data_IF_903391554218
#
_entry.id   IF_903391554218
#
_cell.length_a   1.000
_cell.length_b   1.000
_cell.length_c   1.000
_cell.angle_alpha   90.00
_cell.angle_beta   90.00
_cell.angle_gamma   90.00
#
_symmetry.space_group_name_H-M   'P 1'
#
loop_
_entity.id
_entity.type
_entity.pdbx_description
1 polymer ?
#
# COMPACT_ATOMS: atom_id res chain seq x y z
N UNK A 1 -9.05 -15.30 -22.23
CA UNK A 1 -8.64 -14.80 -23.19
C UNK A 1 -8.06 -13.49 -22.21
N UNK A 2 -7.56 -12.06 -23.00
CA UNK A 2 -6.92 -11.13 -22.34
C UNK A 2 -8.16 -9.88 -22.94
N UNK A 3 -8.71 -9.23 -21.83
CA UNK A 3 -9.64 -8.28 -21.37
C UNK A 3 -8.79 -7.44 -21.36
N UNK A 4 -7.79 -6.56 -21.23
CA UNK A 4 -6.81 -5.73 -21.41
C UNK A 4 -5.69 -5.50 -22.43
N UNK A 5 -5.01 -5.08 -22.87
CA UNK A 5 -3.86 -5.40 -23.20
C UNK A 5 -2.77 -4.37 -23.57
N UNK A 6 -1.79 -3.64 -22.62
CA UNK A 6 -1.65 -2.36 -22.71
C UNK A 6 0.20 -2.71 -23.12
N UNK A 7 -0.09 -1.75 -24.44
CA UNK A 7 1.37 -1.88 -25.12
C UNK A 7 2.47 -0.90 -25.51
N UNK A 8 3.43 -1.13 -24.76
CA UNK A 8 4.28 0.16 -24.79
C UNK A 8 3.53 1.37 -24.47
N UNK A 9 3.01 1.79 -23.73
CA UNK A 9 2.00 3.10 -23.46
C UNK A 9 2.62 4.09 -22.75
N UNK A 10 2.88 4.86 -23.48
CA UNK A 10 3.51 6.18 -22.90
C UNK A 10 2.27 7.67 -22.64
N UNK A 11 1.90 8.07 -21.82
CA UNK A 11 1.43 9.39 -21.85
C UNK A 11 2.44 10.79 -20.99
N UNK A 12 2.01 11.88 -22.15
CA UNK A 12 2.91 13.33 -22.17
C UNK A 12 2.23 13.93 -21.58
N UNK A 13 2.03 14.94 -21.09
CA UNK A 13 1.35 16.46 -20.58
C UNK A 13 2.47 17.28 -20.76
N UNK A 14 1.81 18.94 -21.02
CA UNK A 14 2.68 19.76 -20.78
C UNK A 14 2.31 20.81 -19.89
N UNK A 15 3.29 20.57 -19.21
CA UNK A 15 2.88 21.71 -17.89
C UNK A 15 3.37 22.83 -18.23
N UNK A 16 2.76 23.99 -17.93
CA UNK A 16 2.74 25.22 -18.58
C UNK A 16 3.46 26.06 -17.32
N UNK A 17 4.68 26.35 -17.11
CA UNK A 17 5.07 27.46 -15.93
C UNK A 17 4.25 28.75 -15.59
N UNK A 18 4.01 29.16 -16.80
CA UNK A 18 4.05 30.92 -16.57
C UNK A 18 2.30 31.24 -16.23
N UNK A 19 1.13 31.07 -15.52
CA UNK A 19 0.22 31.88 -15.59
C UNK A 19 0.59 33.17 -15.56
N UNK A 20 0.25 34.12 -16.15
CA UNK A 20 0.65 35.79 -16.48
C UNK A 20 -0.47 36.08 -15.41
N UNK A 21 0.14 37.09 -14.58
CA UNK A 21 -1.24 37.71 -13.60
C UNK A 21 -2.18 38.65 -13.73
N UNK A 22 -1.71 39.14 -15.07
CA UNK A 22 -2.20 40.36 -15.30
C UNK A 22 -2.80 40.46 -17.54
N UNK A 23 -3.40 41.13 -17.30
CA UNK A 23 -3.90 41.13 -19.32
C UNK A 23 -2.78 41.98 -19.77
N UNK A 24 -2.11 42.74 -18.95
CA UNK A 24 -0.57 43.01 -19.63
C UNK A 24 0.75 42.67 -19.57
N UNK A 25 0.53 41.17 -18.88
CA UNK A 25 1.58 40.48 -19.78
C UNK A 25 1.39 39.71 -20.46
N UNK A 26 0.35 39.49 -21.32
CA UNK A 26 -0.31 38.83 -22.16
C UNK A 26 0.08 39.77 -23.52
N UNK A 27 0.22 40.67 -23.50
CA UNK A 27 0.45 41.72 -24.57
C UNK A 27 2.18 41.93 -25.08
N UNK A 28 2.77 42.03 -23.65
CA UNK A 28 4.21 41.94 -23.39
C UNK A 28 4.97 40.92 -24.00
N UNK A 29 4.90 39.40 -23.72
CA UNK A 29 5.56 38.08 -23.85
C UNK A 29 4.67 37.51 -25.61
N UNK A 30 5.73 38.50 -26.46
CA UNK A 30 5.41 38.26 -27.94
C UNK A 30 6.47 36.66 -28.25
N UNK A 31 6.40 35.66 -27.53
CA UNK A 31 7.28 34.24 -27.03
C UNK A 31 5.95 33.12 -26.95
N UNK A 32 6.88 32.05 -27.55
CA UNK A 32 5.86 30.71 -27.29
C UNK A 32 6.01 30.50 -26.14
N UNK A 33 5.43 29.89 -25.41
CA UNK A 33 4.36 29.66 -23.95
C UNK A 33 5.64 28.95 -23.44
N UNK A 34 6.40 29.21 -22.61
CA UNK A 34 7.17 27.66 -21.86
C UNK A 34 6.18 26.74 -21.06
N UNK A 35 6.74 25.25 -21.97
CA UNK A 35 6.22 24.62 -21.29
C UNK A 35 6.94 23.23 -21.07
N UNK A 36 6.99 22.47 -20.27
CA UNK A 36 7.72 21.05 -19.91
C UNK A 36 7.04 20.12 -20.07
N UNK A 37 7.52 19.35 -20.73
CA UNK A 37 6.79 17.76 -21.03
C UNK A 37 7.12 17.02 -19.48
N UNK A 38 5.94 16.57 -19.10
CA UNK A 38 5.81 15.66 -18.03
C UNK A 38 5.05 14.42 -18.33
N UNK A 39 6.29 13.14 -18.54
CA UNK A 39 5.74 12.03 -18.35
C UNK A 39 4.97 11.71 -17.46
N UNK A 40 3.79 11.12 -17.31
CA UNK A 40 2.64 10.69 -16.16
C UNK A 40 3.27 8.95 -16.15
N UNK A 41 2.71 8.78 -17.73
CA UNK A 41 3.41 7.15 -17.90
C UNK A 41 4.50 6.62 -19.15
N UNK A 42 4.82 6.65 -18.72
CA UNK A 42 6.03 5.90 -19.78
C UNK A 42 6.62 4.46 -20.04
N UNK A 43 6.36 3.69 -20.98
CA UNK A 43 7.22 2.58 -21.99
C UNK A 43 6.46 1.43 -21.27
N UNK A 44 5.12 1.67 -20.54
CA UNK A 44 3.89 0.48 -19.68
C UNK A 44 3.65 -0.47 -20.55
N UNK A 45 3.62 -1.55 -20.50
CA UNK A 45 3.00 -2.80 -20.98
C UNK A 45 2.61 -3.18 -19.95
N UNK A 46 1.59 -4.05 -19.96
CA UNK A 46 0.55 -4.87 -19.30
C UNK A 46 -0.85 -5.57 -19.77
N UNK A 47 -0.85 -6.77 -19.59
CA UNK A 47 -1.66 -8.03 -19.81
C UNK A 47 -2.98 -8.41 -18.50
N UNK A 48 -4.51 -8.00 -19.06
CA UNK A 48 -4.98 -8.01 -18.08
C UNK A 48 -5.73 -9.21 -18.31
N UNK A 49 -6.20 -10.32 -17.74
CA UNK A 49 -6.86 -11.68 -18.24
C UNK A 49 -8.38 -11.48 -17.88
N UNK A 50 -9.00 -12.07 -18.50
CA UNK A 50 -10.36 -12.30 -18.27
C UNK A 50 -10.85 -12.84 -17.12
N UNK A 51 -11.70 -12.06 -16.40
CA UNK A 51 -12.35 -12.74 -15.37
C UNK A 51 -11.57 -12.90 -14.18
N UNK A 52 -10.74 -12.02 -13.74
CA UNK A 52 -9.51 -11.95 -12.79
C UNK A 52 -9.53 -10.65 -12.39
N UNK A 53 -9.20 -9.72 -11.52
CA UNK A 53 -9.11 -9.22 -10.38
C UNK A 53 -7.60 -8.74 -10.69
N UNK A 54 -6.80 -7.76 -10.84
CA UNK A 54 -5.58 -7.16 -11.36
C UNK A 54 -5.73 -5.55 -10.31
N UNK A 55 -4.67 -5.82 -9.50
CA UNK A 55 -4.38 -5.12 -8.26
C UNK A 55 -3.41 -3.56 -9.11
N UNK A 56 -3.15 -2.23 -9.09
CA UNK A 56 -2.22 -1.52 -9.89
C UNK A 56 -2.14 -0.85 -8.43
N UNK A 57 -0.76 -0.62 -7.75
CA UNK A 57 -0.34 -0.35 -6.70
C UNK A 57 0.97 0.23 -6.80
N UNK A 58 1.58 1.46 -5.91
CA UNK A 58 2.62 2.66 -6.22
C UNK A 58 2.05 3.91 -5.62
N UNK A 59 3.05 5.20 -4.82
CA UNK A 59 2.72 5.99 -4.58
C UNK A 59 1.87 6.91 -5.29
N UNK A 60 1.07 7.79 -4.89
CA UNK A 60 0.42 8.98 -5.22
C UNK A 60 1.13 9.87 -6.62
N UNK A 61 0.39 9.74 -7.52
CA UNK A 61 1.64 10.76 -8.55
C UNK A 61 1.88 9.75 -9.37
N UNK A 62 2.40 8.61 -9.16
CA UNK A 62 3.26 7.68 -10.36
C UNK A 62 2.23 7.39 -11.21
N UNK A 63 1.48 7.66 -11.94
CA UNK A 63 0.85 7.25 -12.83
C UNK A 63 -0.35 6.51 -13.07
N UNK A 64 -0.91 6.00 -12.00
CA UNK A 64 -2.22 5.12 -11.78
C UNK A 64 -3.07 4.95 -12.55
N UNK A 65 -3.99 6.66 -11.76
CA UNK A 65 -5.01 7.03 -12.75
C UNK A 65 -4.94 7.65 -13.66
N UNK A 66 -4.02 7.70 -14.18
CA UNK A 66 -3.41 8.49 -15.80
C UNK A 66 -3.20 7.21 -16.33
N UNK A 67 -2.72 5.79 -16.29
CA UNK A 67 -2.75 4.43 -16.54
C UNK A 67 -4.35 4.55 -16.91
N UNK A 68 -5.05 4.07 -15.87
CA UNK A 68 -6.42 4.09 -15.61
C UNK A 68 -7.45 4.40 -16.54
N UNK A 69 -7.21 5.62 -16.78
CA UNK A 69 -8.34 6.97 -17.83
C UNK A 69 -7.63 6.34 -19.44
N UNK A 70 -6.27 5.98 -19.65
CA UNK A 70 -6.19 5.57 -20.88
C UNK A 70 -7.07 4.20 -20.97
N UNK A 71 -6.97 3.00 -19.95
CA UNK A 71 -7.88 2.20 -20.18
C UNK A 71 -9.34 1.82 -20.71
N UNK A 72 -9.64 3.06 -19.71
CA UNK A 72 -11.02 3.84 -19.84
C UNK A 72 -11.34 4.39 -21.27
N UNK A 73 -10.23 4.52 -22.06
CA UNK A 73 -10.54 5.21 -23.29
C UNK A 73 -11.09 6.65 -23.36
N UNK A 74 -10.44 7.29 -21.86
CA UNK A 74 -10.67 9.01 -21.70
C UNK A 74 -9.28 9.52 -22.41
N UNK A 75 -8.59 9.14 -21.88
CA UNK A 75 -7.44 9.58 -22.29
C UNK A 75 -6.62 8.95 -23.36
N UNK A 76 -6.30 9.21 -24.85
CA UNK A 76 -5.66 8.70 -25.64
C UNK A 76 -4.17 8.88 -25.37
N UNK A 77 -3.09 7.64 -25.71
CA UNK A 77 -1.91 7.30 -24.80
C UNK A 77 -0.98 8.79 -26.44
N UNK A 78 0.11 8.80 -25.81
CA UNK A 78 0.71 9.69 -26.70
C UNK A 78 1.79 8.94 -27.79
N UNK A 79 2.19 7.75 -27.32
CA UNK A 79 3.00 6.57 -27.75
C UNK A 79 2.13 5.03 -27.54
N UNK A 80 2.45 4.22 -27.99
CA UNK A 80 1.90 2.61 -27.93
C UNK A 80 0.34 2.69 -27.94
N UNK A 81 -0.44 1.67 -27.68
CA UNK A 81 -2.00 1.70 -27.99
C UNK A 81 -2.39 0.58 -26.46
N UNK A 82 -3.93 0.62 -26.00
CA UNK A 82 -4.47 0.00 -25.29
C UNK A 82 -5.82 -0.60 -25.81
N UNK A 83 -5.37 -2.02 -26.08
CA UNK A 83 -6.86 -2.66 -26.90
C UNK A 83 -7.74 -3.20 -25.57
N UNK A 84 -9.14 -3.13 -25.72
CA UNK A 84 -10.09 -3.55 -24.70
C UNK A 84 -11.09 -4.69 -25.09
N UNK A 85 -11.21 -5.52 -24.69
CA UNK A 85 -12.03 -6.64 -25.32
C UNK A 85 -13.61 -6.74 -24.65
N UNK A 86 -14.28 -5.90 -24.67
CA UNK A 86 -15.14 -5.61 -23.89
C UNK A 86 -16.12 -4.07 -23.80
N UNK A 87 -17.30 -4.38 -22.72
CA UNK A 87 -17.83 -3.07 -22.50
C UNK A 87 -17.08 -2.74 -20.79
N UNK A 88 -16.41 -1.82 -21.17
CA UNK A 88 -16.00 -0.82 -19.95
C UNK A 88 -16.64 -0.07 -19.15
N UNK A 89 -16.70 -0.46 -17.50
CA UNK A 89 -17.25 0.17 -16.32
C UNK A 89 -16.26 1.04 -16.12
N UNK A 90 -16.06 2.23 -15.43
CA UNK A 90 -15.01 2.97 -15.17
C UNK A 90 -15.98 3.71 -13.76
N UNK A 91 -15.24 3.35 -12.19
CA UNK A 91 -15.58 4.37 -11.48
C UNK A 91 -14.31 5.34 -11.21
N UNK A 92 -14.47 5.89 -12.09
CA UNK A 92 -13.02 7.03 -11.83
C UNK A 92 -13.85 8.34 -11.67
N UNK A 93 -14.69 9.03 -11.83
CA UNK A 93 -15.01 9.84 -11.94
C UNK A 93 -16.80 10.09 -11.01
N UNK A 94 -17.14 9.21 -10.11
CA UNK A 94 -18.23 9.30 -9.42
C UNK A 94 -19.26 10.24 -9.48
N UNK A 95 -20.54 9.99 -10.37
CA UNK A 95 -21.25 11.21 -10.18
C UNK A 95 -20.93 12.11 -11.61
N UNK A 96 -20.07 11.86 -12.30
CA UNK A 96 -19.65 12.49 -13.70
C UNK A 96 -21.54 12.38 -14.36
N UNK A 97 -21.44 13.15 -14.85
CA UNK A 97 -22.56 13.47 -15.44
C UNK A 97 -24.11 13.57 -14.72
N UNK A 98 -23.92 13.66 -13.48
CA UNK A 98 -25.02 14.54 -12.77
C UNK A 98 -25.11 15.68 -13.06
N UNK A 99 -26.71 16.02 -13.18
CA UNK A 99 -27.43 17.18 -13.30
C UNK A 99 -27.91 17.82 -11.94
N UNK A 100 -27.44 18.55 -10.97
CA UNK A 100 -27.65 19.80 -9.94
C UNK A 100 -29.12 19.57 -9.52
N UNK A 101 -29.47 19.83 -10.48
CA UNK A 101 -30.96 20.36 -10.44
C UNK A 101 -32.01 19.60 -10.47
N UNK A 102 -31.52 18.43 -10.79
CA UNK A 102 -31.96 17.12 -11.01
C UNK A 102 -32.32 16.52 -9.79
N UNK A 103 -33.49 15.28 -9.64
CA UNK A 103 -33.39 14.40 -8.00
C UNK A 103 -32.61 13.72 -8.61
N UNK A 104 -32.31 12.80 -7.51
CA UNK A 104 -31.52 11.43 -7.18
C UNK A 104 -32.09 10.30 -8.40
N UNK A 105 -33.27 10.14 -8.49
CA UNK A 105 -33.59 9.50 -9.70
C UNK A 105 -33.72 9.58 -10.60
N UNK A 106 -33.64 10.82 -11.03
CA UNK A 106 -33.35 11.25 -12.94
C UNK A 106 -32.09 11.27 -12.73
N UNK A 107 -31.14 11.53 -12.08
CA UNK A 107 -29.70 11.16 -12.33
C UNK A 107 -29.31 9.88 -12.66
N UNK A 108 -30.35 9.00 -11.68
CA UNK A 108 -29.94 7.72 -11.75
C UNK A 108 -29.97 7.58 -14.00
N UNK A 109 -31.12 7.71 -13.96
CA UNK A 109 -31.49 7.22 -15.44
C UNK A 109 -30.73 8.24 -16.44
N UNK A 110 -30.28 9.66 -16.51
CA UNK A 110 -28.75 10.26 -16.57
C UNK A 110 -27.77 9.09 -17.08
N UNK A 111 -27.61 9.13 -15.54
CA UNK A 111 -26.02 8.54 -15.61
C UNK A 111 -25.78 6.88 -16.28
N UNK A 112 -26.92 6.07 -16.01
CA UNK A 112 -27.58 5.42 -16.49
C UNK A 112 -27.33 5.10 -18.05
N UNK A 113 -27.99 5.68 -18.83
CA UNK A 113 -28.07 6.13 -20.30
C UNK A 113 -26.83 6.75 -20.48
N UNK A 114 -25.41 7.08 -20.06
CA UNK A 114 -24.36 7.05 -20.20
C UNK A 114 -23.55 6.38 -20.61
N UNK A 115 -23.58 5.08 -19.73
CA UNK A 115 -23.07 4.23 -19.05
C UNK A 115 -23.52 3.37 -20.60
N UNK A 116 -24.91 3.72 -21.56
CA UNK A 116 -25.20 2.25 -22.53
C UNK A 116 -26.27 1.80 -22.06
N UNK A 117 -26.76 2.01 -20.83
CA UNK A 117 -28.33 1.37 -20.57
C UNK A 117 -29.58 1.78 -20.89
N UNK A 118 -30.10 1.00 -21.74
CA UNK A 118 -31.52 1.42 -22.00
C UNK A 118 -32.52 1.90 -20.75
N UNK A 119 -33.75 2.66 -21.22
CA UNK A 119 -34.55 2.78 -19.69
C UNK A 119 -35.45 2.11 -19.08
N UNK A 120 -35.45 0.76 -20.19
CA UNK A 120 -36.12 -0.32 -19.59
C UNK A 120 -34.99 -1.22 -18.60
N UNK A 121 -33.36 -1.47 -19.10
CA UNK A 121 -33.01 -1.72 -18.14
C UNK A 121 -32.67 -1.26 -16.97
N UNK A 122 -32.66 -0.09 -17.44
CA UNK A 122 -32.83 0.87 -15.79
C UNK A 122 -33.75 0.77 -15.21
N UNK A 123 -34.83 0.86 -15.65
CA UNK A 123 -36.37 0.51 -14.66
C UNK A 123 -36.10 -0.77 -13.97
N UNK A 124 -35.12 -2.15 -14.69
CA UNK A 124 -34.97 -3.33 -13.78
C UNK A 124 -34.19 -3.15 -12.72
N UNK A 125 -33.29 -2.17 -12.35
CA UNK A 125 -31.90 -2.03 -11.74
C UNK A 125 -32.45 -0.84 -10.90
N UNK A 126 -33.84 -0.26 -10.51
CA UNK A 126 -33.61 0.89 -10.03
C UNK A 126 -34.07 0.76 -9.05
N UNK A 127 -34.58 -0.46 -8.37
CA UNK A 127 -34.81 -0.38 -7.20
C UNK A 127 -33.76 -0.95 -5.86
N UNK A 128 -32.87 -1.89 -6.87
CA UNK A 128 -31.65 -2.58 -6.53
C UNK A 128 -30.77 -1.31 -5.93
N UNK A 129 -30.62 -0.03 -7.12
CA UNK A 129 -29.27 1.11 -7.08
C UNK A 129 -30.08 1.57 -5.94
N UNK A 130 -30.99 2.00 -5.67
CA UNK A 130 -31.93 3.14 -4.67
C UNK A 130 -31.34 2.48 -3.57
N UNK A 131 -31.56 1.36 -3.21
CA UNK A 131 -31.37 0.14 -1.57
C UNK A 131 -30.02 -0.03 -1.50
N UNK A 132 -29.07 0.20 -2.67
CA UNK A 132 -27.55 -0.09 -2.51
C UNK A 132 -27.14 1.19 -2.26
N UNK A 133 -27.49 2.19 -2.65
CA UNK A 133 -27.01 3.56 -2.09
C UNK A 133 -27.41 3.85 -0.46
N UNK A 134 -28.86 3.16 -0.22
CA UNK A 134 -29.29 3.79 1.10
C UNK A 134 -30.23 5.01 0.84
N UNK A 135 -30.42 5.16 -0.27
CA UNK A 135 -31.29 6.76 -0.14
C UNK A 135 -32.74 6.66 -0.35
N UNK A 136 -33.55 5.64 -0.30
CA UNK A 136 -34.86 5.84 -0.44
C UNK A 136 -35.92 6.94 0.00
N UNK A 137 -35.28 7.68 0.55
CA UNK A 137 -35.64 8.62 1.43
C UNK A 137 -35.52 10.38 0.92
N UNK A 138 -34.64 10.03 0.60
CA UNK A 138 -33.65 11.09 -0.55
C UNK A 138 -34.14 11.32 -2.28
N UNK A 139 -34.11 9.95 -2.87
CA UNK A 139 -34.42 10.12 -4.27
C UNK A 139 -34.73 10.66 -4.99
N UNK A 140 -36.02 10.63 -4.58
CA UNK A 140 -37.05 12.40 -5.54
C UNK A 140 -36.53 14.10 -4.85
N UNK A 141 -35.19 13.71 -4.27
CA UNK A 141 -35.17 15.35 -4.09
C UNK A 141 -33.71 15.64 -4.78
N UNK A 142 -33.53 16.74 -5.17
CA UNK A 142 -32.22 17.42 -6.29
C UNK A 142 -31.35 16.98 -5.62
N UNK A 143 -30.98 16.68 -6.38
CA UNK A 143 -28.59 15.90 -5.69
C UNK A 143 -27.69 17.50 -5.36
N UNK A 144 -28.68 18.51 -5.89
CA UNK A 144 -27.73 19.88 -5.13
C UNK A 144 -28.05 19.88 -3.55
N UNK A 145 -28.62 19.22 -3.22
CA UNK A 145 -29.08 18.87 -1.90
C UNK A 145 -28.50 18.18 -0.76
N UNK A 146 -27.74 16.71 -1.52
CA UNK A 146 -26.98 15.54 -1.24
C UNK A 146 -25.89 16.08 -0.72
N UNK A 147 -25.26 15.54 0.51
CA UNK A 147 -24.42 15.15 1.20
C UNK A 147 -23.58 14.53 0.22
N UNK A 148 -21.99 14.94 0.42
CA UNK A 148 -21.12 14.28 -0.43
C UNK A 148 -20.78 13.10 -0.29
N UNK A 149 -21.06 12.70 0.26
CA UNK A 149 -21.38 11.04 0.97
C UNK A 149 -22.67 10.57 0.44
N UNK A 150 -23.72 11.08 0.36
CA UNK A 150 -24.94 10.34 -0.76
C UNK A 150 -24.84 11.17 -1.92
N UNK A 151 -24.03 11.88 -2.74
CA UNK A 151 -23.48 12.16 -3.66
C UNK A 151 -22.94 10.76 -4.56
N UNK A 152 -21.47 10.81 -3.90
CA UNK A 152 -21.20 9.56 -3.99
C UNK A 152 -21.88 7.78 -4.61
N UNK A 153 -22.24 7.64 -2.84
CA UNK A 153 -22.95 6.63 -2.49
C UNK A 153 -23.78 6.30 -4.32
N UNK A 154 -24.63 7.19 -4.39
CA UNK A 154 -25.79 7.30 -5.81
C UNK A 154 -24.82 7.03 -7.15
N UNK A 155 -23.98 7.97 -7.05
CA UNK A 155 -22.74 7.69 -8.01
C UNK A 155 -21.91 6.20 -8.19
N UNK A 156 -22.03 5.57 -7.14
CA UNK A 156 -21.71 4.23 -7.27
C UNK A 156 -22.58 3.12 -7.34
N UNK A 157 -23.46 3.45 -6.87
CA UNK A 157 -24.94 2.22 -6.46
C UNK A 157 -25.16 1.91 -8.25
N UNK A 158 -25.23 3.33 -8.90
CA UNK A 158 -25.13 3.13 -10.25
C UNK A 158 -24.22 2.41 -11.23
N UNK A 159 -23.00 2.74 -11.46
CA UNK A 159 -22.15 2.39 -11.98
C UNK A 159 -21.31 0.86 -11.96
N UNK A 160 -22.02 0.76 -10.25
CA UNK A 160 -21.82 -1.22 -10.15
C UNK A 160 -22.89 -2.17 -10.25
N UNK A 161 -23.86 -1.46 -10.73
CA UNK A 161 -24.91 -2.16 -11.04
C UNK A 161 -25.19 -2.19 -12.93
N UNK A 162 -24.44 -1.45 -13.40
CA UNK A 162 -24.37 -1.81 -14.75
C UNK A 162 -23.58 -2.86 -14.94
N UNK A 163 -24.07 -3.94 -15.62
CA UNK A 163 -23.50 -5.05 -16.03
C UNK A 163 -22.28 -5.22 -16.73
N UNK A 164 -21.18 -4.73 -16.40
CA UNK A 164 -19.51 -4.71 -17.18
C UNK A 164 -19.05 -5.98 -17.32
N UNK A 165 -18.21 -6.20 -18.48
CA UNK A 165 -17.35 -7.19 -19.00
C UNK A 165 -15.31 -6.59 -18.10
N UNK A 166 -15.61 -5.35 -17.94
CA UNK A 166 -14.50 -5.06 -17.53
C UNK A 166 -14.63 -3.60 -16.36
N UNK A 167 -14.41 -3.93 -15.06
CA UNK A 167 -14.78 -2.89 -14.13
C UNK A 167 -13.31 -1.83 -13.87
N UNK A 168 -13.02 -0.95 -14.10
CA UNK A 168 -12.14 -0.23 -13.74
C UNK A 168 -12.48 1.01 -11.90
N UNK A 169 -11.72 0.41 -11.27
CA UNK A 169 -12.41 1.25 -10.18
C UNK A 169 -10.51 1.87 -9.59
N UNK A 170 -10.64 3.23 -9.59
CA UNK A 170 -10.26 3.94 -8.59
C UNK A 170 -9.99 4.08 -7.26
N UNK A 171 -9.23 4.48 -6.59
CA UNK A 171 -9.27 4.91 -5.05
C UNK A 171 -11.17 5.17 -4.27
N UNK A 172 -11.39 5.51 -4.72
CA UNK A 172 -13.04 6.13 -4.47
C UNK A 172 -13.53 4.95 -3.70
N UNK A 173 -13.33 3.51 -4.00
CA UNK A 173 -13.55 2.84 -2.65
C UNK A 173 -13.66 2.85 -1.14
N UNK A 174 -13.05 3.70 -0.88
CA UNK A 174 -12.55 4.59 0.39
C UNK A 174 -13.51 5.61 0.41
N UNK A 175 -14.45 6.29 -0.13
CA UNK A 175 -15.38 7.19 0.04
C UNK A 175 -16.61 6.50 0.68
N UNK A 176 -17.55 6.81 2.00
CA UNK A 176 -18.30 6.53 2.43
C UNK A 176 -17.97 5.93 4.00
N UNK A 177 -18.72 5.62 4.83
CA UNK A 177 -18.97 5.00 6.29
C UNK A 177 -18.59 3.65 5.44
N UNK A 178 -18.03 2.87 6.90
CA UNK A 178 -17.29 1.26 6.88
C UNK A 178 -18.76 0.30 6.69
N UNK A 179 -19.80 0.71 7.07
CA UNK A 179 -20.47 0.09 5.94
C UNK A 179 -20.87 -0.16 4.71
N UNK A 180 -21.09 1.26 4.04
CA UNK A 180 -21.12 1.13 2.79
C UNK A 180 -19.60 0.66 1.72
N UNK A 181 -18.58 0.66 2.78
CA UNK A 181 -17.22 -0.06 2.02
C UNK A 181 -17.25 -1.41 1.91
N UNK A 182 -17.68 -2.04 3.33
CA UNK A 182 -17.68 -3.36 3.52
C UNK A 182 -18.82 -3.88 2.20
N UNK A 183 -20.37 -2.99 1.76
CA UNK A 183 -20.69 -3.54 0.83
C UNK A 183 -20.59 -3.26 -0.59
N UNK A 184 -19.59 -2.37 -0.65
CA UNK A 184 -18.92 -2.23 -2.25
C UNK A 184 -17.83 -3.48 -2.32
N UNK A 185 -17.31 -3.64 -1.50
CA UNK A 185 -16.07 -4.82 -1.47
C UNK A 185 -17.03 -6.30 -1.61
N UNK A 186 -17.87 -6.29 -1.01
CA UNK A 186 -18.90 -7.73 -1.14
C UNK A 186 -19.41 -7.89 -2.44
N UNK A 187 -19.70 -7.05 -3.04
CA UNK A 187 -20.39 -6.44 -4.31
C UNK A 187 -19.37 -6.78 -5.19
N UNK A 188 -17.74 -6.50 -5.46
CA UNK A 188 -16.68 -6.55 -5.88
C UNK A 188 -16.30 -7.98 -6.03
N UNK A 189 -16.41 -8.75 -4.52
CA UNK A 189 -16.55 -10.01 -4.80
C UNK A 189 -17.33 -10.60 -5.58
N UNK A 190 -18.75 -10.37 -5.77
CA UNK A 190 -19.78 -11.23 -6.10
C UNK A 190 -19.50 -10.99 -7.78
N UNK A 191 -19.01 -9.81 -8.07
CA UNK A 191 -18.72 -9.71 -9.85
C UNK A 191 -17.25 -10.76 -10.21
N UNK A 192 -16.75 -10.32 -9.23
CA UNK A 192 -15.51 -11.35 -9.17
C UNK A 192 -15.81 -12.29 -9.66
N UNK A 193 -17.06 -13.82 -8.77
CA UNK A 193 -17.41 -14.74 -8.56
C UNK A 193 -18.12 -15.36 -9.63
N UNK A 194 -19.29 -14.01 -10.47
CA UNK A 194 -19.92 -13.90 -12.23
C UNK A 194 -18.67 -13.97 -13.37
N UNK A 195 -17.20 -13.80 -13.07
CA UNK A 195 -16.75 -13.65 -14.07
C UNK A 195 -16.30 -12.17 -14.78
N UNK A 196 -16.25 -11.30 -14.11
CA UNK A 196 -16.22 -9.87 -14.58
C UNK A 196 -14.51 -9.32 -14.42
N UNK A 197 -14.16 -8.72 -15.31
CA UNK A 197 -12.36 -8.19 -15.38
C UNK A 197 -12.76 -7.41 -14.04
N UNK A 198 -11.43 -7.03 -13.14
CA UNK A 198 -11.49 -5.85 -12.45
C UNK A 198 -10.58 -5.40 -12.35
N UNK A 199 -10.18 -4.22 -12.97
CA UNK A 199 -8.60 -3.58 -12.51
C UNK A 199 -9.33 -2.60 -11.10
N UNK A 200 -8.24 -2.56 -10.15
CA UNK A 200 -8.48 -1.66 -9.23
C UNK A 200 -7.03 -1.14 -8.92
N UNK A 201 -7.69 -0.15 -8.49
CA UNK A 201 -6.13 1.25 -7.88
C UNK A 201 -6.47 1.26 -6.11
N UNK A 202 -5.27 1.08 -5.52
CA UNK A 202 -5.79 1.23 -4.09
C UNK A 202 -4.40 1.05 -3.70
N UNK A 203 -4.64 1.82 -2.53
CA UNK A 203 -3.34 1.81 -1.12
C UNK A 203 -3.71 1.20 -0.08
N UNK A 204 -4.73 0.54 -0.45
CA UNK A 204 -5.29 -0.86 1.12
C UNK A 204 -4.58 -2.05 0.61
N UNK A 205 -2.76 -2.49 0.98
CA UNK A 205 -2.73 -3.66 0.41
C UNK A 205 -2.94 -5.14 0.83
N UNK A 206 -4.14 -4.75 1.90
CA UNK A 206 -4.59 -6.00 2.19
C UNK A 206 -5.88 -6.20 1.13
N UNK A 207 -6.52 -5.23 0.84
CA UNK A 207 -7.42 -5.64 -0.26
C UNK A 207 -6.39 -6.45 -1.85
N UNK A 208 -5.57 -5.80 -1.79
CA UNK A 208 -4.39 -6.34 -2.91
C UNK A 208 -4.03 -7.94 -2.63
N UNK A 209 -3.65 -8.75 -1.58
CA UNK A 209 -3.13 -9.78 -1.25
C UNK A 209 -4.85 -10.62 -1.19
N UNK A 210 -5.70 -9.83 -0.39
CA UNK A 210 -6.93 -10.40 -0.38
C UNK A 210 -8.06 -10.51 -1.56
N UNK A 211 -7.82 -10.26 -2.69
CA UNK A 211 -9.02 -10.33 -3.46
C UNK A 211 -8.44 -10.18 -5.37
N UNK A 212 -7.29 -10.07 -5.52
CA UNK A 212 -6.20 -9.65 -6.74
C UNK A 212 -6.09 -10.90 -6.90
N UNK A 213 -5.98 -11.54 -8.26
CA UNK A 213 -5.40 -12.41 -8.90
C UNK A 213 -3.89 -12.34 -9.11
N UNK A 214 -3.58 -11.06 -9.66
CA UNK A 214 -2.19 -10.34 -10.09
C UNK A 214 -2.30 -9.23 -9.44
N UNK A 215 -0.80 -8.28 -9.41
CA UNK A 215 -0.70 -7.19 -9.31
C UNK A 215 -0.05 -6.52 -9.86
N UNK A 216 0.49 -5.10 -9.97
CA UNK A 216 1.13 -3.97 -10.88
C UNK A 216 1.63 -3.25 -9.58
N UNK A 217 2.78 -2.65 -9.35
CA UNK A 217 3.72 -2.23 -9.40
C UNK A 217 4.35 -0.85 -9.90
N UNK A 218 3.32 0.23 -10.13
CA UNK A 218 3.53 1.66 -10.47
C UNK A 218 4.75 3.00 -9.97
N UNK A 219 6.02 2.92 -10.36
CA UNK A 219 6.71 4.34 -9.60
C UNK A 219 6.95 5.11 -10.59
N UNK A 220 6.67 6.67 -10.64
CA UNK A 220 7.06 7.47 -11.76
C UNK A 220 7.02 7.33 -12.94
N UNK A 221 5.69 6.77 -13.16
CA UNK A 221 4.76 6.63 -14.44
C UNK A 221 5.77 4.99 -15.15
N UNK A 222 6.53 4.22 -14.55
CA UNK A 222 7.34 3.26 -14.92
C UNK A 222 6.79 1.57 -14.02
N UNK A 223 6.29 0.56 -14.35
CA UNK A 223 6.27 -0.77 -13.73
C UNK A 223 7.65 -1.16 -13.57
N UNK A 224 8.01 -1.25 -12.16
CA UNK A 224 8.47 -1.78 -11.43
C UNK A 224 8.97 -3.37 -11.01
N UNK A 225 7.37 -3.82 -10.43
CA UNK A 225 7.03 -5.12 -10.62
C UNK A 225 5.72 -5.52 -11.05
N UNK A 226 5.25 -6.92 -11.26
CA UNK A 226 4.39 -7.75 -11.75
C UNK A 226 4.30 -9.06 -11.63
N UNK A 227 2.92 -9.51 -11.18
CA UNK A 227 2.49 -11.12 -11.23
C UNK A 227 1.94 -11.15 -9.51
N UNK A 228 2.54 -12.11 -8.96
CA UNK A 228 1.91 -12.71 -7.50
C UNK A 228 1.37 -11.44 -6.60
N UNK A 229 0.34 -10.93 -6.32
CA UNK A 229 -0.11 -10.01 -5.44
C UNK A 229 0.59 -9.79 -4.22
N UNK A 230 0.81 -11.08 -3.49
CA UNK A 230 1.94 -10.78 -2.12
C UNK A 230 3.45 -10.92 -2.17
N UNK A 231 4.12 -10.95 -3.87
CA UNK A 231 5.17 -10.79 -3.82
C UNK A 231 5.57 -9.52 -4.47
N UNK A 232 4.43 -8.47 -5.36
CA UNK A 232 4.38 -7.28 -5.53
C UNK A 232 4.23 -6.10 -4.59
N UNK A 233 3.28 -6.71 -3.66
CA UNK A 233 3.18 -5.56 -2.25
C UNK A 233 4.24 -5.75 -1.34
N UNK A 234 5.30 -7.22 -1.20
CA UNK A 234 5.80 -7.15 -0.39
C UNK A 234 7.58 -6.15 -1.22
N UNK A 235 7.66 -6.02 -2.43
CA UNK A 235 8.63 -5.73 -3.38
C UNK A 235 7.95 -3.74 -3.36
N UNK A 236 6.98 -3.49 -3.10
CA UNK A 236 6.48 -2.18 -3.04
C UNK A 236 7.06 -1.23 -1.69
N UNK A 237 6.41 -2.03 -0.51
CA UNK A 237 6.89 -1.75 0.52
C UNK A 237 8.44 -1.99 0.75
N UNK A 238 9.07 -3.18 0.45
CA UNK A 238 10.70 -2.49 0.52
C UNK A 238 10.93 -1.48 0.06
N UNK A 239 10.77 -1.04 -1.43
CA UNK A 239 10.94 -0.29 -2.43
C UNK A 239 10.38 1.63 -1.40
N UNK A 240 9.56 1.42 -1.15
CA UNK A 240 8.91 2.72 -0.07
C UNK A 240 10.04 2.79 1.29
N UNK A 241 10.28 1.96 1.83
CA UNK A 241 11.40 1.75 3.16
C UNK A 241 12.69 2.38 2.78
N UNK A 242 12.93 1.89 1.45
CA UNK A 242 14.19 2.43 1.15
C UNK A 242 14.61 3.47 0.75
N UNK A 243 13.28 4.20 -0.04
CA UNK A 243 13.34 5.19 -0.12
C UNK A 243 13.41 6.07 0.60
N UNK A 244 11.87 5.91 2.09
CA UNK A 244 11.95 6.86 3.51
C UNK A 244 13.80 6.72 3.92
N UNK A 245 14.23 5.51 3.79
CA UNK A 245 15.38 5.19 4.22
C UNK A 245 16.02 6.54 3.65
N UNK A 246 16.78 6.53 1.97
CA UNK A 246 16.85 7.31 1.36
C UNK A 246 17.04 8.70 1.77
N UNK A 247 15.55 9.52 2.00
CA UNK A 247 15.06 10.70 2.06
C UNK A 247 15.10 11.13 3.56
N UNK A 248 14.96 10.07 4.77
CA UNK A 248 15.58 9.96 6.02
C UNK A 248 16.99 10.62 5.71
N UNK A 249 17.73 9.78 5.20
CA UNK A 249 19.44 10.51 5.18
C UNK A 249 19.44 11.46 4.00
N UNK A 250 18.59 11.58 3.21
CA UNK A 250 19.01 12.83 2.34
C UNK A 250 18.64 14.48 2.80
N UNK A 251 16.96 14.40 3.71
CA UNK A 251 16.40 15.40 4.86
C UNK A 251 16.95 16.10 5.81
N UNK A 252 18.43 14.15 6.46
CA UNK A 252 19.49 14.35 7.33
C UNK A 252 20.68 15.22 6.54
N UNK A 253 20.53 15.39 5.44
CA UNK A 253 21.34 16.46 4.29
C UNK A 253 20.68 18.01 4.63
N UNK A 254 19.77 18.22 3.97
CA UNK A 254 19.32 19.68 4.62
C UNK A 254 18.83 20.00 5.86
N UNK A 255 18.56 19.02 6.60
CA UNK A 255 18.54 19.76 8.29
C UNK A 255 20.13 19.56 8.63
N UNK A 256 20.65 18.84 8.19
CA UNK A 256 22.13 18.97 9.17
C UNK A 256 22.97 20.01 7.98
N UNK A 257 23.16 20.64 8.76
CA UNK A 257 24.96 21.30 8.59
C UNK A 257 25.55 20.21 9.15
N UNK A 258 26.53 19.17 7.77
CA UNK A 258 27.68 18.60 8.24
C UNK A 258 28.36 19.23 9.36
N UNK A 259 28.26 18.88 10.28
CA UNK A 259 29.07 19.07 11.29
C UNK A 259 30.16 17.67 11.31
N UNK A 260 30.60 16.99 10.26
CA UNK A 260 31.74 16.43 9.80
C UNK A 260 32.52 17.06 10.83
N UNK A 261 32.57 17.84 12.12
CA UNK A 261 33.47 18.24 12.66
C UNK A 261 32.40 17.24 14.04
N UNK A 262 33.06 15.89 14.16
CA UNK A 262 33.50 16.15 15.89
C UNK A 262 33.81 17.28 15.68
N UNK A 263 33.80 18.54 16.81
CA UNK A 263 34.47 18.93 17.16
C UNK A 263 35.06 18.53 18.56
N UNK A 264 36.41 18.20 18.55
CA UNK A 264 37.03 17.07 19.01
C UNK A 264 36.33 17.31 20.79
N UNK A 265 35.94 15.68 21.24
CA UNK A 265 34.71 15.70 21.47
C UNK A 265 34.04 14.18 21.75
N UNK A 266 35.23 13.56 21.60
CA UNK A 266 34.66 12.16 22.05
C UNK A 266 33.35 11.44 22.27
N UNK A 267 32.59 11.32 21.46
CA UNK A 267 31.43 10.47 21.24
C UNK A 267 30.88 9.77 20.62
N UNK A 268 30.66 8.12 21.04
CA UNK A 268 30.29 7.49 19.85
C UNK A 268 29.94 6.11 20.34
N UNK A 269 28.78 5.53 19.64
CA UNK A 269 28.26 3.87 20.33
C UNK A 269 28.26 3.22 19.44
N UNK A 270 29.36 2.11 19.29
CA UNK A 270 29.06 1.15 18.39
C UNK A 270 28.83 -0.30 18.75
N UNK A 271 27.68 -1.24 17.98
CA UNK A 271 27.22 -2.58 18.51
C UNK A 271 28.69 -3.34 18.05
N UNK A 272 29.25 -4.00 18.52
CA UNK A 272 30.25 -4.86 18.40
C UNK A 272 30.12 -5.92 18.24
N UNK A 273 29.08 -6.90 18.70
CA UNK A 273 28.70 -7.99 18.61
C UNK A 273 27.01 -8.47 18.83
N UNK A 274 26.44 -9.57 18.23
CA UNK A 274 25.21 -10.14 18.61
C UNK A 274 25.77 -11.79 18.54
N UNK A 275 25.10 -12.33 19.82
CA UNK A 275 25.28 -13.37 20.44
C UNK A 275 23.92 -14.08 20.91
N UNK A 276 23.74 -15.26 19.51
CA UNK A 276 22.52 -16.38 20.38
C UNK A 276 22.90 -17.04 21.30
N UNK A 277 21.76 -17.21 22.76
CA UNK A 277 22.49 -18.07 23.74
C UNK A 277 21.05 -18.69 24.13
N UNK A 278 21.10 -19.55 25.00
CA UNK A 278 19.91 -20.28 25.39
C UNK A 278 19.50 -19.29 27.28
N UNK A 279 18.24 -20.04 27.49
CA UNK A 279 18.00 -19.33 29.07
C UNK A 279 19.24 -19.44 29.67
N UNK A 280 20.04 -20.64 29.57
CA UNK A 280 21.09 -20.67 30.79
C UNK A 280 22.61 -20.04 30.65
N UNK A 281 22.47 -19.33 29.29
CA UNK A 281 22.98 -18.51 28.46
C UNK A 281 24.38 -19.16 27.80
N UNK A 282 23.84 -20.08 27.17
CA UNK A 282 25.09 -21.16 26.30
C UNK A 282 24.83 -20.89 25.49
N UNK A 283 26.17 -20.30 24.45
CA UNK A 283 25.84 -20.01 23.20
C UNK A 283 24.78 -21.17 22.09
N UNK A 284 24.11 -20.57 21.07
CA UNK A 284 23.19 -21.59 20.46
C UNK A 284 23.53 -21.11 19.20
N UNK A 285 23.70 -22.23 18.28
CA UNK A 285 24.26 -21.48 16.64
C UNK A 285 22.91 -21.46 15.85
N UNK A 286 21.87 -21.34 16.51
CA UNK A 286 20.32 -21.34 15.94
C UNK A 286 18.95 -21.27 16.58
N UNK A 287 18.14 -21.14 16.74
CA UNK A 287 16.50 -20.65 17.59
C UNK A 287 15.92 -22.17 16.88
N UNK A 288 15.10 -22.59 18.43
CA UNK A 288 14.34 -23.69 17.88
C UNK A 288 12.68 -22.59 17.78
N UNK A 289 11.90 -22.72 16.78
CA UNK A 289 10.51 -22.32 16.91
C UNK A 289 9.53 -22.97 18.10
N UNK A 290 9.31 -21.70 18.67
CA UNK A 290 8.38 -22.49 20.06
C UNK A 290 9.50 -21.93 21.31
N UNK A 291 10.78 -22.59 21.47
CA UNK A 291 11.27 -22.60 22.45
C UNK A 291 12.10 -21.49 22.58
N UNK A 292 12.55 -20.61 24.18
CA UNK A 292 12.95 -19.70 24.47
C UNK A 292 14.24 -19.56 23.97
N UNK A 293 14.49 -18.55 23.40
CA UNK A 293 15.91 -17.53 23.08
C UNK A 293 16.18 -16.41 23.48
N UNK A 294 17.46 -16.19 23.83
CA UNK A 294 18.07 -14.92 24.63
C UNK A 294 19.05 -14.25 23.15
N UNK A 295 19.04 -13.25 22.94
CA UNK A 295 19.70 -12.27 21.58
C UNK A 295 20.59 -11.97 22.72
N UNK A 296 21.79 -11.59 22.72
CA UNK A 296 22.91 -10.77 23.75
C UNK A 296 23.41 -9.95 22.30
N UNK A 297 23.91 -8.30 22.73
CA UNK A 297 23.92 -7.63 22.56
C UNK A 297 25.14 -6.78 23.13
N UNK A 298 26.31 -7.00 22.46
CA UNK A 298 27.48 -6.47 22.95
C UNK A 298 28.16 -4.95 22.40
N UNK A 299 28.18 -4.08 22.89
CA UNK A 299 28.21 -2.50 22.38
C UNK A 299 29.44 -1.69 23.21
N UNK A 300 30.37 -1.20 22.44
CA UNK A 300 31.48 -0.03 23.39
C UNK A 300 30.60 1.80 22.93
N UNK A 301 30.75 2.14 24.25
CA UNK A 301 31.00 3.64 24.10
C UNK A 301 31.75 4.37 24.25
N UNK A 302 32.12 5.57 23.86
CA UNK A 302 33.00 6.96 24.02
C UNK A 302 31.87 7.73 24.54
N UNK A 303 32.47 8.72 25.48
CA UNK A 303 31.76 9.58 25.60
C UNK A 303 30.77 9.58 26.86
N UNK A 304 29.80 10.38 27.05
CA UNK A 304 27.95 10.31 27.41
C UNK A 304 27.19 10.18 26.77
N UNK A 305 26.18 9.39 27.08
CA UNK A 305 24.79 8.96 26.24
C UNK A 305 23.42 9.61 27.37
N UNK A 306 22.83 10.61 27.11
CA UNK A 306 21.88 10.68 27.86
C UNK A 306 20.62 9.92 27.98
N UNK A 307 20.00 9.37 26.39
CA UNK A 307 19.11 8.71 26.45
C UNK A 307 19.20 7.81 25.00
N UNK A 308 20.25 6.86 24.68
CA UNK A 308 20.12 5.90 24.07
C UNK A 308 19.67 5.03 24.32
N UNK A 309 18.99 4.61 22.74
CA UNK A 309 18.23 3.32 22.73
C UNK A 309 18.57 2.71 22.12
N UNK A 310 18.64 0.58 21.92
CA UNK A 310 18.75 0.18 20.95
C UNK A 310 17.37 -0.39 20.35
N UNK A 311 17.73 -0.40 19.12
CA UNK A 311 16.60 -1.05 18.32
C UNK A 311 16.88 -2.17 17.62
N UNK A 312 16.21 -3.47 17.33
CA UNK A 312 17.01 -4.38 16.97
C UNK A 312 15.27 -5.25 16.01
N UNK A 313 16.22 -4.73 14.34
CA UNK A 313 15.24 -5.20 13.64
C UNK A 313 15.35 -6.57 13.22
N UNK A 314 14.08 -7.34 13.25
CA UNK A 314 13.91 -9.11 12.44
C UNK A 314 13.74 -8.84 10.95
N UNK A 315 14.28 -8.95 10.18
CA UNK A 315 13.87 -9.55 8.64
C UNK A 315 14.10 -10.64 8.22
N UNK A 316 13.33 -10.99 6.72
CA UNK A 316 13.48 -11.88 6.32
C UNK A 316 15.27 -12.07 5.71
N UNK A 317 15.41 -13.58 5.08
CA UNK A 317 16.56 -13.67 3.88
C UNK A 317 16.84 -12.80 2.93
N UNK A 318 15.22 -12.53 2.53
CA UNK A 318 15.65 -11.48 1.10
C UNK A 318 15.32 -9.63 1.66
N UNK A 319 15.78 -9.79 3.17
CA UNK A 319 15.31 -8.18 3.19
C UNK A 319 14.22 -7.73 3.95
N UNK A 320 12.98 -8.21 3.78
CA UNK A 320 11.63 -8.00 3.91
C UNK A 320 11.99 -7.19 5.55
N UNK A 321 11.05 -6.16 6.01
CA UNK A 321 11.69 -6.10 7.45
C UNK A 321 9.64 -6.94 7.72
N UNK A 322 10.32 -7.70 8.87
CA UNK A 322 9.49 -8.53 10.10
C UNK A 322 8.83 -7.97 10.97
N UNK A 323 9.42 -7.34 11.64
CA UNK A 323 9.09 -6.92 13.21
C UNK A 323 10.54 -6.07 13.61
N UNK A 324 10.37 -4.58 14.83
CA UNK A 324 11.12 -4.90 15.74
C UNK A 324 10.72 -4.78 16.80
N UNK A 325 12.08 -4.37 18.09
CA UNK A 325 11.60 -4.41 19.25
C UNK A 325 12.77 -3.41 19.40
N UNK A 326 12.64 -2.85 20.51
CA UNK A 326 13.60 -1.43 21.15
C UNK A 326 13.70 -1.68 22.89
N UNK A 327 15.05 -1.49 23.51
CA UNK A 327 15.20 -1.29 24.37
C UNK A 327 14.09 -0.35 25.56
N UNK A 328 13.34 -0.64 26.39
CA UNK A 328 12.55 0.10 27.46
C UNK A 328 13.00 1.34 27.63
N UNK A 329 12.00 2.21 27.90
CA UNK A 329 12.49 3.62 28.26
C UNK A 329 13.19 4.31 29.20
N UNK A 330 14.50 4.92 29.08
CA UNK A 330 15.53 4.67 30.42
C UNK A 330 16.34 3.56 30.01
N UNK A 331 16.11 2.70 29.28
CA UNK A 331 17.32 1.21 29.23
C UNK A 331 17.73 1.62 27.84
N UNK A 332 19.12 1.82 27.59
CA UNK A 332 20.31 1.19 28.41
C UNK A 332 20.37 2.88 29.76
N UNK A 333 20.32 2.60 31.02
CA UNK A 333 20.30 3.59 31.54
C UNK A 333 22.11 4.92 31.13
N UNK A 334 21.81 6.07 31.46
CA UNK A 334 22.74 6.80 30.66
C UNK A 334 24.23 6.28 30.63
N UNK A 335 24.81 5.96 29.89
CA UNK A 335 25.86 5.41 29.13
C UNK A 335 27.05 6.20 29.47
N UNK A 336 27.98 5.84 30.14
CA UNK A 336 29.44 6.25 30.01
C UNK A 336 30.08 5.82 29.17
N UNK A 337 31.67 6.18 28.94
CA UNK A 337 32.55 5.29 28.38
C UNK A 337 32.92 4.10 29.10
N UNK A 338 32.53 3.22 28.17
CA UNK A 338 33.01 1.93 28.48
C UNK A 338 32.23 0.44 27.71
N UNK A 339 32.44 -0.50 28.04
CA UNK A 339 31.56 -1.64 27.46
C UNK A 339 30.69 -1.85 27.92
N UNK A 340 29.32 -2.47 26.94
CA UNK A 340 28.15 -2.73 27.85
C UNK A 340 27.19 -3.87 27.26
N UNK A 341 26.81 -4.45 27.82
CA UNK A 341 25.96 -5.54 27.36
C UNK A 341 24.22 -5.86 27.09
N UNK A 342 23.06 -6.38 26.54
CA UNK A 342 22.01 -6.14 26.85
C UNK A 342 21.14 -7.71 26.03
N UNK A 343 20.28 -8.49 26.82
CA UNK A 343 19.80 -9.38 26.75
C UNK A 343 18.41 -9.07 26.18
N UNK A 344 17.90 -9.28 24.80
CA UNK A 344 16.71 -9.05 24.02
C UNK A 344 16.06 -10.63 24.38
N UNK A 345 14.97 -11.12 25.10
CA UNK A 345 14.93 -12.32 25.78
C UNK A 345 13.22 -12.61 24.69
N UNK A 346 13.42 -13.77 24.33
CA UNK A 346 12.45 -14.24 23.47
C UNK A 346 12.06 -15.62 24.89
N UNK A 347 10.61 -15.48 25.47
CA UNK A 347 10.30 -16.65 26.12
C UNK A 347 9.63 -18.00 25.16
N UNK A 348 8.93 -17.62 24.28
CA UNK A 348 8.89 -18.80 22.44
C UNK A 348 9.07 -17.74 21.64
N UNK A 349 10.01 -18.40 20.97
CA UNK A 349 10.44 -17.57 19.53
C UNK A 349 9.21 -17.72 18.23
N UNK A 350 8.59 -16.77 18.19
CA UNK A 350 7.60 -16.56 17.44
C UNK A 350 7.66 -16.74 15.74
N UNK A 351 8.50 -17.72 15.58
CA UNK A 351 9.18 -17.17 13.91
C UNK A 351 9.05 -19.18 13.50
N UNK A 352 9.10 -19.58 12.03
CA UNK A 352 8.58 -20.54 11.59
C UNK A 352 10.38 -21.20 11.63
N UNK A 353 10.17 -22.06 11.14
CA UNK A 353 11.40 -22.82 10.62
C UNK A 353 12.32 -22.03 9.17
N UNK A 354 13.42 -21.49 9.44
CA UNK A 354 13.74 -20.57 8.41
C UNK A 354 15.07 -19.78 8.36
N UNK A 355 15.71 -19.18 7.12
CA UNK A 355 16.31 -18.14 7.47
C UNK A 355 15.95 -16.39 7.31
N UNK A 356 16.58 -15.86 8.50
CA UNK A 356 16.43 -14.51 9.23
C UNK A 356 17.72 -13.92 9.07
N UNK A 357 17.22 -12.26 9.23
CA UNK A 357 18.32 -12.04 9.45
C UNK A 357 18.12 -10.26 10.91
N UNK A 358 19.09 -10.27 11.40
CA UNK A 358 18.74 -9.39 12.53
C UNK A 358 19.96 -8.12 12.41
N UNK A 359 19.62 -7.09 12.43
CA UNK A 359 20.38 -5.59 12.37
C UNK A 359 19.91 -4.84 13.53
N UNK A 360 20.94 -4.15 14.42
CA UNK A 360 20.88 -3.59 15.52
C UNK A 360 20.99 -1.89 15.30
N UNK A 361 20.44 -1.05 15.72
CA UNK A 361 20.57 0.47 15.17
C UNK A 361 20.74 1.31 16.48
N UNK A 362 21.50 1.87 16.40
CA UNK A 362 21.56 2.75 18.16
C UNK A 362 21.68 4.06 18.02
N UNK A 363 20.31 4.12 18.80
CA UNK A 363 19.71 5.78 18.54
C UNK A 363 19.53 6.80 19.72
N UNK A 364 19.46 7.76 19.64
CA UNK A 364 18.93 9.02 20.98
C UNK A 364 17.58 8.64 20.38
N UNK A 365 17.12 8.76 21.83
CA UNK A 365 15.48 9.02 21.92
C UNK A 365 15.02 10.73 21.93
N UNK A 366 15.67 11.29 22.04
CA UNK A 366 15.06 12.89 22.04
C UNK A 366 15.07 13.74 21.04
N UNK A 367 16.57 13.03 20.25
CA UNK A 367 16.87 14.05 19.32
C UNK A 367 17.09 12.41 17.37
N UNK A 368 16.45 11.60 17.71
CA UNK A 368 16.41 10.51 16.80
C UNK A 368 18.54 10.33 16.21
N UNK A 369 19.21 10.70 16.84
CA UNK A 369 20.44 10.81 15.83
C UNK A 369 20.63 9.07 15.80
N UNK A 370 20.88 8.65 14.67
CA UNK A 370 21.77 7.58 14.74
C UNK A 370 23.03 7.39 15.10
N UNK A 371 23.56 6.79 16.36
CA UNK A 371 25.40 6.87 16.64
C UNK A 371 25.42 5.75 15.43
N UNK A 372 24.59 4.96 15.11
CA UNK A 372 25.36 3.15 14.86
C UNK A 372 24.65 2.60 14.10
N UNK A 373 24.91 2.12 12.90
CA UNK A 373 24.03 0.72 12.26
C UNK A 373 24.90 -0.07 11.92
N UNK A 374 24.48 -1.62 12.67
CA UNK A 374 25.01 -2.53 12.64
C UNK A 374 25.41 -3.26 11.26
N UNK A 375 25.68 -4.48 11.06
CA UNK A 375 26.01 -5.18 9.78
C UNK A 375 24.95 -6.13 10.11
N UNK A 376 24.33 -7.07 9.29
CA UNK A 376 23.06 -7.56 9.63
C UNK A 376 23.84 -9.01 9.88
N UNK A 377 23.16 -9.71 11.02
CA UNK A 377 23.43 -10.77 11.78
C UNK A 377 22.60 -12.11 11.00
N UNK A 378 23.02 -12.83 10.69
CA UNK A 378 22.07 -14.43 10.42
C UNK A 378 21.73 -14.63 11.46
N UNK A 379 20.33 -15.33 11.38
CA UNK A 379 19.15 -16.13 12.61
C UNK A 379 19.03 -17.18 11.32
N UNK A 380 19.17 -18.51 12.20
CA UNK A 380 18.61 -19.60 11.53
C UNK A 380 17.50 -20.15 12.44
N UNK A 381 16.46 -20.40 12.27
CA UNK A 381 15.35 -21.21 13.52
C UNK A 381 15.02 -22.20 12.27
N UNK A 382 15.00 -23.34 14.02
CA UNK A 382 14.63 -24.89 12.85
C UNK A 382 13.23 -25.31 13.96
N UNK A 383 13.09 -26.72 13.68
CA UNK A 383 11.84 -27.03 14.64
C UNK A 383 12.23 -28.21 14.98
N UNK A 384 11.43 -28.85 16.28
CA UNK A 384 11.79 -30.34 16.35
C UNK A 384 10.65 -31.46 16.22
N UNK A 385 9.69 -31.28 15.19
CA UNK A 385 8.64 -32.05 14.98
C UNK A 385 7.19 -31.54 14.08
N UNK A 386 6.97 -30.61 13.46
CA UNK A 386 6.43 -30.47 13.02
C UNK A 386 6.16 -29.27 11.84
N UNK A 387 5.76 -29.52 11.00
CA UNK A 387 6.07 -28.61 9.22
C UNK A 387 5.13 -27.42 9.62
N UNK A 388 5.62 -26.04 10.04
CA UNK A 388 4.91 -24.75 10.02
C UNK A 388 5.14 -23.69 8.62
N UNK A 389 4.38 -23.88 8.20
CA UNK A 389 4.25 -22.98 6.85
C UNK A 389 4.02 -21.29 7.18
N UNK A 390 4.71 -20.85 6.62
CA UNK A 390 4.64 -19.38 6.72
C UNK A 390 6.30 -18.67 7.65
N UNK A 391 6.14 -17.21 7.75
CA UNK A 391 6.86 -16.81 8.37
C UNK A 391 6.99 -16.69 10.04
N UNK A 392 5.98 -16.54 10.40
CA UNK A 392 5.42 -16.89 12.14
C UNK A 392 5.14 -17.75 12.27
N UNK A 393 5.52 -18.54 13.43
CA UNK A 393 4.54 -19.80 14.48
C UNK A 393 3.50 -18.91 15.15
N UNK A 394 2.60 -19.80 14.62
CA UNK A 394 1.37 -18.84 15.79
C UNK A 394 0.79 -20.05 16.40
N UNK A 395 1.07 -20.00 17.75
CA UNK A 395 0.76 -20.85 18.83
C UNK A 395 -0.81 -21.05 19.22
N UNK A 396 -1.43 -21.68 18.69
CA UNK A 396 -3.24 -21.54 18.72
C UNK A 396 -3.59 -22.69 19.40
N UNK A 397 -4.66 -22.91 19.89
CA UNK A 397 -5.22 -23.61 21.17
C UNK A 397 -6.79 -24.00 19.64
N UNK A 398 -6.60 -25.55 19.70
CA UNK A 398 -7.89 -25.86 19.07
C UNK A 398 -8.96 -26.12 20.32
N UNK A 399 -9.92 -25.92 20.84
CA UNK A 399 -11.17 -26.57 21.37
C UNK A 399 -11.63 -27.09 20.77
N UNK A 400 -12.29 -28.84 20.60
CA UNK A 400 -13.10 -28.93 19.98
C UNK A 400 -14.82 -29.49 21.25
N UNK A 401 -15.73 -28.59 20.63
CA UNK A 401 -16.86 -29.04 21.39
C UNK A 401 -17.34 -30.19 21.08
N UNK A 402 -18.19 -31.04 22.18
CA UNK A 402 -18.96 -32.06 21.86
C UNK A 402 -20.07 -31.88 20.94
N UNK A 403 -20.16 -32.50 20.02
CA UNK A 403 -21.47 -32.27 19.03
C UNK A 403 -22.55 -33.22 20.01
N UNK A 404 -23.69 -32.28 20.55
CA UNK A 404 -24.59 -32.58 21.33
C UNK A 404 -25.24 -33.65 20.32
N UNK A 405 -25.34 -34.75 20.45
CA UNK A 405 -25.90 -35.94 19.87
C UNK A 405 -27.82 -35.85 19.53
N UNK A 406 -28.18 -35.54 18.55
CA UNK A 406 -29.28 -36.22 18.01
C UNK A 406 -29.74 -36.99 19.35
N UNK A 407 -30.52 -36.88 19.87
CA UNK A 407 -31.14 -37.59 20.65
C UNK A 407 -32.68 -38.39 19.82
N UNK A 408 -32.87 -39.73 19.50
CA UNK A 408 -33.48 -40.43 19.10
C UNK A 408 -34.93 -39.98 19.50
#
# INVERSE_FOLDING_TARGET
>A
MIAIDVQNVSKKFRLYTDKPGSVKELFTKFGRPKYEDFWAVRDVSLQIKEGTVHGLVGHNGCGKSSLLRMMAGIHTPTTGQVVTAGRISALLELGAGFHPELTGRENIYLNASILGLSRTQTDELLDRIVEFAGLQAFIDSPVKHYSSGMFVRLGFAVAVHVDPQILLVDEVIAVGDEEFQRRCLDHLRSLKAEGVTIVLVTHAMGIVQGMCDTATWMDHGRVMAEGDPLSVVGKYLHGVNDKEAERDLANDLDSFHPTTAVAPGHTSLRVEKLVLQDPDGQHVPFGISGDPLDIRVDWSTVGQFAEPRLVMHLLSSAGLHLATTYTPDGSPEPLGEGRWSALCRFDSLPLAPGAYKIQVTATDVRTNVIFHKSDEYDLTVRAEGHSIEGVFALPAQWIHGLRRGESA
#
